data_IF_267771164148
#
_entry.id   IF_267771164148
#
_cell.length_a   1.000
_cell.length_b   1.000
_cell.length_c   1.000
_cell.angle_alpha   90.00
_cell.angle_beta   90.00
_cell.angle_gamma   90.00
#
_symmetry.space_group_name_H-M   'P 1'
#
loop_
_entity.id
_entity.type
_entity.pdbx_description
1 polymer ?
#
# COMPACT_ATOMS: atom_id res chain seq x y z
N UNK A 1 -3.75 -8.21 -21.25
CA UNK A 1 -3.39 -6.83 -21.72
C UNK A 1 -1.95 -7.14 -21.30
N UNK A 2 -1.24 -6.26 -22.48
CA UNK A 2 0.50 -7.01 -22.49
C UNK A 2 1.47 -6.47 -21.10
N UNK A 3 0.96 -5.80 -20.75
CA UNK A 3 1.39 -4.79 -19.33
C UNK A 3 1.05 -5.12 -18.19
N UNK A 4 0.19 -6.31 -17.99
CA UNK A 4 -0.41 -6.68 -16.89
C UNK A 4 -0.37 -8.30 -16.76
N UNK A 5 0.34 -9.20 -15.69
CA UNK A 5 0.09 -10.61 -15.38
C UNK A 5 -0.89 -10.86 -14.44
N UNK A 6 -1.41 -12.09 -14.32
CA UNK A 6 -2.06 -12.40 -13.54
C UNK A 6 -1.64 -13.07 -12.03
N UNK A 7 -1.94 -12.10 -10.70
CA UNK A 7 -1.48 -12.54 -9.50
C UNK A 7 -2.05 -14.23 -9.52
N UNK A 8 -0.96 -15.41 -9.56
CA UNK A 8 -1.60 -16.70 -9.86
C UNK A 8 -1.94 -17.34 -8.02
N UNK A 9 -2.66 -18.09 -7.63
CA UNK A 9 -3.08 -18.52 -6.14
C UNK A 9 -2.89 -17.11 -5.38
N UNK A 10 -3.39 -16.35 -5.71
CA UNK A 10 -3.89 -14.89 -4.64
C UNK A 10 -5.28 -14.54 -4.81
N UNK A 11 -5.86 -14.68 -3.52
CA UNK A 11 -7.50 -14.16 -3.43
C UNK A 11 -7.28 -12.61 -3.29
N UNK A 12 -7.79 -11.62 -4.57
CA UNK A 12 -8.17 -10.46 -4.59
C UNK A 12 -8.90 -10.25 -5.56
N UNK A 13 -9.51 -8.79 -5.83
CA UNK A 13 -10.60 -8.68 -6.71
C UNK A 13 -9.85 -8.29 -8.22
N UNK A 14 -9.56 -8.46 -9.03
CA UNK A 14 -9.15 -8.18 -10.37
C UNK A 14 -7.52 -8.45 -9.91
N UNK A 15 -7.17 -9.48 -9.35
CA UNK A 15 -5.51 -10.17 -9.25
C UNK A 15 -4.93 -9.80 -10.40
N UNK A 16 -4.08 -8.86 -10.71
CA UNK A 16 -3.19 -8.75 -11.69
C UNK A 16 -2.03 -7.65 -11.00
N UNK A 17 -1.09 -7.76 -11.77
CA UNK A 17 -0.10 -6.68 -10.98
C UNK A 17 0.64 -6.36 -12.75
N UNK A 18 1.35 -5.35 -12.51
CA UNK A 18 2.40 -4.73 -14.05
C UNK A 18 3.35 -6.58 -13.90
N UNK A 19 3.65 -6.88 -15.18
CA UNK A 19 3.90 -7.81 -15.55
C UNK A 19 4.82 -8.39 -15.25
N UNK A 20 6.05 -7.22 -15.48
CA UNK A 20 7.62 -7.18 -15.03
C UNK A 20 7.76 -7.36 -13.66
N UNK A 21 6.60 -7.13 -12.44
CA UNK A 21 6.96 -7.27 -11.23
C UNK A 21 6.37 -8.18 -10.78
N UNK A 22 5.63 -9.21 -11.03
CA UNK A 22 5.18 -10.51 -11.10
C UNK A 22 5.87 -11.55 -10.50
N UNK A 23 7.23 -11.89 -10.63
CA UNK A 23 8.56 -12.85 -10.13
C UNK A 23 8.92 -11.93 -8.93
N UNK A 24 9.12 -10.96 -8.56
CA UNK A 24 9.49 -10.26 -7.65
C UNK A 24 8.36 -10.26 -6.50
N UNK A 25 7.25 -10.29 -6.72
CA UNK A 25 5.99 -10.23 -6.05
C UNK A 25 5.95 -11.71 -5.60
N UNK A 26 6.10 -12.62 -6.30
CA UNK A 26 6.09 -14.15 -5.91
C UNK A 26 7.01 -14.71 -5.33
N UNK A 27 8.69 -13.79 -5.57
CA UNK A 27 9.29 -14.23 -4.55
C UNK A 27 9.72 -13.25 -3.16
N UNK A 28 8.58 -12.02 -3.06
CA UNK A 28 8.55 -11.29 -1.77
C UNK A 28 7.73 -12.37 -0.85
N UNK A 29 5.99 -12.77 -1.63
CA UNK A 29 5.26 -14.23 -0.77
C UNK A 29 6.09 -14.96 -0.30
N UNK A 30 6.90 -15.42 -1.66
CA UNK A 30 7.55 -16.95 -0.59
C UNK A 30 8.54 -16.47 0.36
N UNK A 31 9.30 -15.40 0.31
CA UNK A 31 9.97 -15.24 1.63
C UNK A 31 9.19 -15.00 2.91
N UNK A 32 8.14 -13.87 2.53
CA UNK A 32 7.08 -14.15 3.67
C UNK A 32 6.82 -14.98 4.10
N UNK A 33 5.77 -16.26 3.57
CA UNK A 33 5.64 -17.77 4.06
C UNK A 33 6.99 -18.27 4.20
N UNK A 34 8.39 -18.54 3.87
CA UNK A 34 9.52 -18.94 4.88
C UNK A 34 9.45 -18.67 5.86
N UNK A 35 9.48 -16.82 6.23
CA UNK A 35 9.51 -16.26 8.09
C UNK A 35 8.74 -16.30 8.41
N UNK A 36 7.59 -16.70 8.17
CA UNK A 36 6.33 -16.19 8.92
C UNK A 36 5.09 -17.54 9.27
N UNK A 37 5.88 -18.73 7.98
CA UNK A 37 5.10 -19.95 8.10
C UNK A 37 3.20 -19.38 7.39
N UNK A 38 3.00 -18.48 7.18
CA UNK A 38 1.78 -18.17 6.53
C UNK A 38 1.46 -17.49 5.56
N UNK A 39 0.88 -17.60 4.75
CA UNK A 39 0.76 -16.95 3.13
C UNK A 39 -0.17 -16.00 3.25
N UNK A 40 0.60 -14.68 4.36
CA UNK A 40 0.26 -13.58 4.53
C UNK A 40 -0.16 -12.50 2.87
N UNK A 41 0.35 -12.32 2.15
CA UNK A 41 0.06 -12.27 0.91
C UNK A 41 -0.74 -12.84 0.08
N UNK A 42 -1.08 -14.46 0.45
CA UNK A 42 -1.93 -14.90 -0.47
C UNK A 42 -3.20 -14.16 -0.45
N UNK A 43 -3.58 -13.67 0.10
CA UNK A 43 -4.92 -12.90 0.26
C UNK A 43 -4.98 -11.15 0.46
N UNK A 44 -4.96 -10.53 -0.69
CA UNK A 44 -5.14 -8.96 -0.64
C UNK A 44 -6.29 -8.36 -0.41
N UNK A 45 -6.08 -6.65 -0.10
CA UNK A 45 -7.00 -6.50 -0.02
C UNK A 45 -7.76 -5.50 -1.02
N UNK A 46 -6.32 -5.32 -1.92
CA UNK A 46 -6.53 -4.54 -3.16
C UNK A 46 -5.00 -4.89 -3.80
N UNK A 47 -5.45 -4.77 -5.65
CA UNK A 47 -3.72 -4.89 -6.28
C UNK A 47 -4.24 -4.06 -7.59
N UNK A 48 -4.49 -4.55 -8.39
CA UNK A 48 -4.91 -3.86 -9.75
C UNK A 48 -6.60 -3.41 -10.01
N UNK A 49 -6.86 -1.77 -10.21
CA UNK A 49 -7.46 -1.29 -10.62
C UNK A 49 -7.91 -0.83 -11.92
N UNK A 50 -9.16 -1.00 -13.24
CA UNK A 50 -9.03 -0.35 -13.69
C UNK A 50 -8.99 1.14 -13.91
N UNK A 51 -9.09 1.99 -15.16
CA UNK A 51 -8.46 3.39 -15.00
C UNK A 51 -9.59 4.09 -14.39
N UNK A 52 -10.90 3.47 -15.27
CA UNK A 52 -12.10 4.17 -14.22
C UNK A 52 -12.93 3.99 -13.35
N UNK A 53 -12.21 3.30 -12.14
CA UNK A 53 -12.17 3.02 -10.99
C UNK A 53 -12.44 3.93 -9.97
N UNK A 54 -13.05 4.32 -9.13
CA UNK A 54 -13.78 5.46 -8.27
C UNK A 54 -13.84 5.08 -6.99
N UNK A 55 -13.61 5.29 -6.32
CA UNK A 55 -14.14 4.77 -4.53
C UNK A 55 -13.84 6.30 -3.60
N UNK A 56 -14.55 6.60 -2.42
CA UNK A 56 -14.72 7.84 -1.55
C UNK A 56 -12.96 7.85 -1.18
N UNK A 57 -12.53 6.36 -1.08
CA UNK A 57 -11.21 6.29 -0.36
C UNK A 57 -10.01 6.22 -1.39
N UNK A 58 -10.03 6.40 -2.47
CA UNK A 58 -9.14 6.20 -3.79
C UNK A 58 -8.34 7.45 -4.40
N UNK A 59 -7.53 7.90 -4.08
CA UNK A 59 -6.92 8.94 -5.03
C UNK A 59 -7.16 8.76 -6.75
N UNK A 60 -7.55 9.66 -7.66
CA UNK A 60 -7.57 9.13 -8.79
C UNK A 60 -6.50 8.73 -9.33
N UNK A 61 -5.73 9.06 -9.32
CA UNK A 61 -4.12 8.40 -9.89
C UNK A 61 -3.37 7.74 -8.84
N UNK A 62 -3.98 6.98 -8.37
CA UNK A 62 -3.94 5.64 -7.55
C UNK A 62 -2.77 4.86 -8.53
N UNK A 63 -1.71 4.10 -7.97
CA UNK A 63 -0.78 3.66 -8.53
C UNK A 63 -1.21 2.10 -8.39
N UNK A 64 -2.61 1.52 -7.77
CA UNK A 64 -2.87 0.62 -8.06
C UNK A 64 -3.61 0.30 -9.08
N UNK A 65 -3.80 1.63 -9.80
CA UNK A 65 -4.22 1.66 -11.47
C UNK A 65 -3.31 1.46 -12.78
N UNK A 66 -1.45 1.31 -11.90
CA UNK A 66 -0.58 1.07 -12.83
C UNK A 66 -0.31 -0.36 -12.55
N UNK A 67 -0.87 -1.55 -11.83
CA UNK A 67 -0.53 -2.38 -11.27
C UNK A 67 0.61 -2.66 -10.71
N UNK A 68 1.39 -1.28 -9.90
CA UNK A 68 2.17 -0.92 -9.74
C UNK A 68 1.78 -0.84 -7.77
N UNK A 69 0.76 -1.22 -7.11
CA UNK A 69 0.56 -1.18 -6.10
C UNK A 69 -0.38 -2.17 -5.54
N UNK A 70 -0.04 -2.56 -3.77
CA UNK A 70 -1.35 -3.59 -3.68
C UNK A 70 -1.19 -3.35 -1.86
N UNK A 71 -2.54 -3.67 -1.51
CA UNK A 71 -2.74 -3.33 -0.45
C UNK A 71 -2.63 -4.81 0.42
N UNK A 72 -1.89 -4.85 1.51
CA UNK A 72 -2.47 -6.17 2.55
C UNK A 72 -3.64 -6.37 3.02
N UNK A 73 -3.66 -7.53 3.98
CA UNK A 73 -4.45 -7.77 4.49
C UNK A 73 -4.65 -6.29 5.74
N UNK A 74 -5.34 -5.91 6.48
CA UNK A 74 -5.22 -5.50 7.54
C UNK A 74 -4.71 -5.87 8.97
N UNK A 75 -5.21 -7.17 9.53
CA UNK A 75 -5.15 -7.94 10.34
C UNK A 75 -4.50 -8.98 10.26
N UNK A 76 -3.67 -9.94 11.23
CA UNK A 76 -3.00 -10.81 11.08
C UNK A 76 -3.06 -11.74 12.14
N UNK A 77 -4.18 -12.91 12.52
CA UNK A 77 -4.66 -13.29 13.77
C UNK A 77 -3.92 -14.63 13.73
N UNK A 78 -3.36 -15.24 14.97
CA UNK A 78 -3.08 -16.29 15.51
C UNK A 78 -3.78 -17.06 16.15
N UNK A 79 -3.49 -18.69 16.69
CA UNK A 79 -3.96 -19.26 17.18
C UNK A 79 -4.80 -18.65 18.88
N UNK A 80 -5.88 -19.05 19.18
CA UNK A 80 -6.15 -18.01 20.35
C UNK A 80 -6.75 -17.02 20.08
N UNK A 81 -6.92 -16.20 19.06
CA UNK A 81 -6.96 -14.49 18.85
C UNK A 81 -5.93 -13.59 19.22
N UNK A 82 -4.53 -14.17 18.99
CA UNK A 82 -3.12 -13.49 19.18
C UNK A 82 -3.29 -12.88 18.06
N UNK A 83 -2.20 -11.47 18.14
CA UNK A 83 -2.59 -10.39 17.37
C UNK A 83 -1.39 -10.90 16.82
N UNK A 84 -0.95 -11.59 15.88
CA UNK A 84 -0.36 -11.60 15.22
C UNK A 84 0.88 -11.18 13.39
N UNK A 85 0.12 -9.75 13.67
CA UNK A 85 0.40 -8.55 13.05
C UNK A 85 0.84 -7.13 13.97
N UNK A 86 1.66 -6.66 14.81
CA UNK A 86 2.09 -5.30 14.65
C UNK A 86 2.65 -4.21 14.03
N UNK A 87 1.74 -3.57 14.35
CA UNK A 87 1.80 -1.64 13.46
C UNK A 87 2.96 -0.78 14.43
N UNK A 88 4.13 -0.36 14.18
CA UNK A 88 5.23 0.48 14.96
C UNK A 88 5.21 1.98 14.20
N UNK A 89 4.63 2.88 14.98
CA UNK A 89 4.40 4.23 14.48
C UNK A 89 6.45 4.52 13.73
N UNK A 90 6.73 4.99 12.82
CA UNK A 90 7.81 5.41 12.75
C UNK A 90 7.48 7.35 11.29
N UNK A 91 8.73 7.88 11.54
CA UNK A 91 8.44 9.19 11.26
C UNK A 91 9.13 9.57 9.99
N UNK A 92 9.16 9.93 8.62
CA UNK A 92 10.33 9.91 7.61
C UNK A 92 10.08 11.25 7.08
N UNK A 93 10.76 12.32 6.75
CA UNK A 93 10.39 13.47 6.63
C UNK A 93 9.71 14.09 6.58
N UNK A 94 8.95 14.32 7.77
CA UNK A 94 8.11 14.87 9.03
C UNK A 94 6.96 14.20 8.57
N UNK A 95 6.53 12.91 8.14
CA UNK A 95 5.48 12.18 8.01
C UNK A 95 5.54 11.51 8.56
N UNK A 96 3.95 10.92 9.05
CA UNK A 96 4.10 9.61 9.65
C UNK A 96 3.64 8.76 9.11
N UNK A 97 4.46 7.07 9.23
CA UNK A 97 4.41 5.96 8.40
C UNK A 97 4.39 4.84 9.41
N UNK A 98 3.97 3.70 8.76
CA UNK A 98 3.64 2.09 9.85
C UNK A 98 4.82 1.32 9.61
N UNK A 99 5.65 0.60 10.18
CA UNK A 99 6.26 -0.54 10.54
C UNK A 99 5.50 -1.51 10.55
N UNK A 100 5.41 -2.33 9.55
CA UNK A 100 4.51 -4.03 9.82
C UNK A 100 5.25 -4.49 10.53
N UNK A 101 5.09 -5.50 11.26
CA UNK A 101 5.85 -6.68 11.78
C UNK A 101 4.57 -7.89 11.77
N UNK A 102 5.21 -8.82 11.27
CA UNK A 102 4.44 -10.38 11.19
C UNK A 102 5.27 -10.96 11.95
N UNK A 103 4.22 -11.87 13.13
CA UNK A 103 5.01 -13.18 13.88
C UNK A 103 5.58 -13.91 12.71
N UNK A 104 7.05 -14.52 13.43
CA UNK A 104 7.97 -14.95 13.27
C UNK A 104 6.90 -16.83 12.88
N UNK A 105 7.06 -17.63 12.18
CA UNK A 105 6.76 -19.24 12.10
C UNK A 105 7.71 -20.04 13.29
N UNK A 106 9.02 -19.86 13.09
CA UNK A 106 9.98 -20.10 14.47
C UNK A 106 10.39 -18.66 15.06
N UNK A 107 10.40 -19.52 16.41
CA UNK A 107 10.12 -18.27 17.95
C UNK A 107 11.33 -18.61 18.47
N UNK A 108 12.77 -19.40 17.94
CA UNK A 108 13.87 -19.37 18.20
C UNK A 108 15.13 -18.34 17.73
N UNK A 109 14.35 -17.06 17.32
CA UNK A 109 14.99 -15.88 16.44
C UNK A 109 16.18 -16.49 15.40
N UNK A 110 15.59 -16.97 14.38
CA UNK A 110 16.31 -18.08 13.19
C UNK A 110 15.62 -17.15 11.88
N UNK A 111 14.56 -16.71 11.99
CA UNK A 111 13.59 -15.88 10.93
C UNK A 111 13.08 -14.72 11.34
N UNK A 112 13.40 -14.03 12.70
CA UNK A 112 12.91 -12.71 13.05
C UNK A 112 13.52 -12.32 14.43
N UNK A 113 12.98 -10.83 14.99
CA UNK A 113 14.05 -10.91 15.75
C UNK A 113 12.55 -9.97 17.26
N UNK A 114 13.39 -10.14 18.32
CA UNK A 114 12.49 -9.17 19.27
C UNK A 114 11.95 -8.06 18.46
N UNK A 115 10.80 -7.30 19.02
CA UNK A 115 10.99 -6.44 19.04
C UNK A 115 11.02 -4.98 20.48
N UNK A 116 11.63 -3.73 20.37
CA UNK A 116 11.84 -2.70 21.32
C UNK A 116 10.93 -1.77 21.60
N UNK A 117 9.85 -1.99 20.96
CA UNK A 117 8.81 -0.93 21.27
C UNK A 117 7.24 -1.50 21.15
N UNK A 118 6.53 -0.88 21.75
CA UNK A 118 5.11 -1.33 21.75
C UNK A 118 4.07 -0.81 20.58
N UNK A 119 2.96 -1.92 20.05
CA UNK A 119 2.55 -1.82 18.42
C UNK A 119 1.68 -0.26 19.12
N UNK A 120 1.25 0.37 18.13
CA UNK A 120 0.18 1.28 17.91
C UNK A 120 -1.15 0.64 17.69
N UNK A 121 -2.22 1.74 18.99
CA UNK A 121 -3.29 1.40 18.64
C UNK A 121 -4.29 2.62 18.46
N UNK A 122 -4.27 2.57 16.80
CA UNK A 122 -5.45 3.65 16.34
C UNK A 122 -6.34 4.49 16.98
N UNK A 123 -6.49 5.75 16.55
CA UNK A 123 -8.07 6.14 17.22
C UNK A 123 -9.17 5.96 16.32
N UNK A 124 -8.89 5.56 14.97
CA UNK A 124 -9.96 5.07 14.14
C UNK A 124 -10.04 4.08 14.70
N UNK A 125 -11.25 3.33 14.40
CA UNK A 125 -12.15 2.28 15.20
C UNK A 125 -12.58 1.95 16.72
N UNK A 126 -11.19 2.67 16.98
CA UNK A 126 -11.43 2.42 18.73
C UNK A 126 -12.21 2.64 19.69
N UNK A 127 -13.20 3.71 19.67
CA UNK A 127 -14.30 3.84 19.72
C UNK A 127 -14.23 5.35 21.15
N UNK A 128 -12.49 5.20 21.09
CA UNK A 128 -12.07 6.48 22.22
C UNK A 128 -11.97 8.23 21.30
N UNK A 129 -12.85 8.92 21.51
CA UNK A 129 -12.72 10.13 21.31
C UNK A 129 -11.39 10.57 21.65
N UNK A 130 -10.99 10.67 22.93
CA UNK A 130 -9.79 11.25 23.24
C UNK A 130 -8.56 10.73 22.86
N UNK A 131 -8.64 9.57 22.28
CA UNK A 131 -7.19 9.48 21.39
C UNK A 131 -7.01 10.05 19.98
N UNK A 132 -8.52 10.67 19.39
CA UNK A 132 -8.58 11.42 18.06
C UNK A 132 -7.14 12.73 18.01
N UNK A 133 -6.82 13.34 19.08
CA UNK A 133 -5.90 14.54 18.80
C UNK A 133 -4.58 13.59 18.93
N UNK A 134 -3.78 12.74 18.99
CA UNK A 134 -2.66 11.82 18.48
C UNK A 134 -2.72 10.72 17.81
N UNK A 135 -4.02 10.36 17.27
CA UNK A 135 -4.68 9.39 16.30
C UNK A 135 -4.39 7.36 16.56
N UNK A 136 -4.14 7.84 17.90
CA UNK A 136 -4.09 6.65 18.88
C UNK A 136 -3.12 6.84 19.63
N UNK A 137 -2.55 5.93 20.65
CA UNK A 137 -1.51 5.66 21.29
C UNK A 137 -0.28 4.48 21.11
N UNK A 138 0.84 4.04 21.66
CA UNK A 138 1.18 3.33 21.98
C UNK A 138 0.78 2.02 22.81
N UNK A 139 0.77 1.09 22.91
CA UNK A 139 0.32 -0.03 23.73
C UNK A 139 0.97 -0.34 25.22
N UNK A 140 0.73 -0.61 26.17
CA UNK A 140 1.63 -0.66 27.45
C UNK A 140 2.26 -1.40 27.79
N UNK A 141 2.36 -2.54 26.91
CA UNK A 141 3.80 -3.63 26.31
C UNK A 141 4.42 -3.73 25.11
N UNK A 142 5.48 -4.34 25.19
CA UNK A 142 6.05 -4.81 24.12
C UNK A 142 5.49 -6.34 23.80
N UNK A 143 5.42 -6.67 22.58
CA UNK A 143 4.76 -7.96 22.34
C UNK A 143 5.99 -8.79 22.26
N UNK A 144 6.09 -10.25 23.15
CA UNK A 144 7.63 -10.72 23.39
C UNK A 144 7.04 -11.57 22.21
N UNK A 145 8.31 -12.55 21.69
CA UNK A 145 8.72 -13.71 21.15
C UNK A 145 9.30 -12.46 19.74
N UNK A 146 8.94 -13.52 18.12
CA UNK A 146 10.24 -12.70 17.32
C UNK A 146 9.65 -12.53 16.37
N UNK A 147 9.78 -11.69 15.60
CA UNK A 147 8.98 -10.75 14.58
C UNK A 147 9.68 -10.77 13.37
N UNK A 148 8.96 -10.46 12.36
CA UNK A 148 9.28 -10.75 10.53
C UNK A 148 8.84 -9.13 10.49
N UNK A 149 10.01 -8.05 10.24
CA UNK A 149 9.91 -6.47 10.07
C UNK A 149 9.69 -7.04 8.40
N UNK A 150 8.47 -6.97 8.19
CA UNK A 150 7.57 -7.28 6.58
C UNK A 150 7.68 -5.60 5.76
N UNK A 151 7.89 -4.77 6.44
CA UNK A 151 8.54 -3.63 5.93
C UNK A 151 9.46 -3.41 5.34
N UNK A 152 10.35 -4.09 5.66
CA UNK A 152 12.06 -4.12 5.37
C UNK A 152 12.14 -5.20 4.52
N UNK A 153 11.27 -6.18 4.51
CA UNK A 153 11.49 -7.42 3.53
C UNK A 153 10.94 -6.74 2.39
N UNK A 154 9.35 -6.33 2.34
CA UNK A 154 8.82 -5.82 1.06
C UNK A 154 9.84 -4.50 0.59
N UNK A 155 10.97 -4.18 1.05
CA UNK A 155 11.54 -2.77 0.59
C UNK A 155 12.56 -3.67 -0.41
N UNK A 156 13.14 -4.63 0.03
CA UNK A 156 13.87 -5.85 -0.67
C UNK A 156 13.90 -5.72 -1.72
N UNK A 157 12.77 -6.06 -2.12
CA UNK A 157 12.25 -6.09 -3.36
C UNK A 157 11.39 -4.96 -4.12
N UNK A 158 11.73 -3.64 -3.76
CA UNK A 158 11.21 -2.50 -4.07
C UNK A 158 9.92 -1.67 -3.47
N UNK A 159 9.44 -2.74 -3.02
CA UNK A 159 8.02 -2.66 -2.03
C UNK A 159 8.06 -1.33 -1.59
N UNK A 160 7.40 -0.29 -1.60
CA UNK A 160 7.64 0.85 -0.15
C UNK A 160 6.34 0.74 0.29
N UNK A 161 6.10 0.74 1.55
CA UNK A 161 4.59 2.23 2.03
C UNK A 161 4.98 3.33 1.84
N UNK A 162 4.00 3.98 1.68
CA UNK A 162 3.36 5.34 1.60
C UNK A 162 3.13 6.05 3.46
N UNK A 163 3.22 7.44 3.15
CA UNK A 163 2.33 8.24 4.37
C UNK A 163 1.44 8.03 4.93
N UNK A 164 1.21 8.05 5.84
CA UNK A 164 -0.39 8.44 6.42
C UNK A 164 -0.68 9.71 5.72
N UNK A 165 -2.13 9.94 5.02
CA UNK A 165 -2.40 11.47 5.47
C UNK A 165 -2.59 12.22 6.12
N UNK A 166 -1.92 13.36 6.75
CA UNK A 166 -1.90 13.92 7.40
C UNK A 166 -3.10 15.17 7.62
N UNK A 167 -3.98 15.36 6.37
CA UNK A 167 -4.86 16.78 6.35
C UNK A 167 -6.13 16.40 5.84
N UNK A 168 -7.04 17.08 6.10
CA UNK A 168 -7.93 17.21 5.96
C UNK A 168 -9.08 16.25 6.42
N UNK A 169 -9.82 15.61 5.82
CA UNK A 169 -10.91 14.50 6.21
C UNK A 169 -10.91 12.58 6.12
N UNK A 170 -9.39 13.28 5.52
CA UNK A 170 -8.56 11.87 5.35
C UNK A 170 -7.58 12.11 6.29
N UNK A 171 -7.18 13.02 7.22
CA UNK A 171 -6.11 12.68 8.61
C UNK A 171 -6.42 11.84 8.77
N UNK A 172 -5.61 10.87 9.08
CA UNK A 172 -5.09 9.32 9.55
C UNK A 172 -5.54 9.29 11.51
N UNK A 173 -5.04 10.58 11.98
CA UNK A 173 -5.53 10.66 13.37
C UNK A 173 -7.34 10.16 14.08
N UNK A 174 -8.13 10.24 12.80
CA UNK A 174 -9.61 10.03 13.15
C UNK A 174 -9.62 9.62 11.58
N UNK A 175 -9.54 9.21 10.62
CA UNK A 175 -9.62 8.35 9.63
C UNK A 175 -9.41 7.26 9.55
N UNK A 176 -9.86 6.12 9.01
CA UNK A 176 -9.31 5.15 9.12
C UNK A 176 -8.76 4.95 7.24
N UNK A 177 -8.80 5.39 6.26
CA UNK A 177 -8.36 5.53 4.90
C UNK A 177 -7.49 6.34 5.18
N UNK A 178 -7.29 7.02 5.71
CA UNK A 178 -5.74 8.16 6.15
C UNK A 178 -4.50 7.34 6.86
N UNK A 179 -5.12 6.25 7.16
CA UNK A 179 -3.84 5.23 7.99
C UNK A 179 -3.03 5.06 6.77
N UNK A 180 -3.44 4.42 5.93
CA UNK A 180 -2.28 3.59 4.64
C UNK A 180 -1.37 2.42 5.31
N UNK A 181 -0.96 2.09 6.30
CA UNK A 181 -0.11 0.90 6.58
C UNK A 181 -0.04 -0.33 5.65
N UNK A 182 -0.68 -0.78 5.00
CA UNK A 182 -1.38 -1.77 4.20
C UNK A 182 -0.97 -1.34 2.90
N UNK A 183 -0.86 -0.16 2.60
CA UNK A 183 -0.35 0.20 0.98
C UNK A 183 0.80 0.44 0.41
N UNK A 184 1.39 -0.86 -0.27
CA UNK A 184 3.03 -0.76 -0.80
C UNK A 184 2.93 -0.04 -2.48
N UNK A 185 3.57 0.35 -3.17
CA UNK A 185 4.12 0.81 -3.86
C UNK A 185 5.35 0.67 -4.85
N UNK A 186 5.54 0.11 -5.92
CA UNK A 186 6.84 -0.12 -6.00
C UNK A 186 7.28 1.05 -8.04
N UNK A 187 7.43 2.25 -7.53
CA UNK A 187 7.61 3.24 -8.12
C UNK A 187 8.88 3.60 -9.41
N UNK A 188 9.71 2.52 -9.08
CA UNK A 188 11.10 2.60 -9.53
C UNK A 188 11.46 3.68 -10.82
N UNK A 189 11.21 4.88 -9.80
CA UNK A 189 11.53 6.38 -10.52
C UNK A 189 10.52 6.83 -11.43
N UNK A 190 9.42 6.16 -11.89
CA UNK A 190 8.35 6.27 -12.88
C UNK A 190 8.41 7.58 -11.98
N UNK A 191 6.97 8.39 -13.03
CA UNK A 191 6.11 8.95 -12.51
C UNK A 191 4.50 8.57 -13.21
N UNK A 192 3.77 9.16 -12.68
CA UNK A 192 2.26 7.93 -12.41
C UNK A 192 1.59 8.14 -14.02
N UNK A 193 1.92 8.59 -15.20
CA UNK A 193 1.43 8.84 -16.38
C UNK A 193 2.43 8.02 -17.14
N UNK A 194 3.85 8.30 -17.12
CA UNK A 194 4.72 7.15 -17.85
C UNK A 194 4.25 5.39 -17.20
N UNK A 195 4.65 5.42 -16.09
CA UNK A 195 3.84 3.91 -15.64
C UNK A 195 2.74 3.52 -15.85
N UNK A 196 1.51 4.48 -16.13
CA UNK A 196 -0.07 4.07 -16.59
C UNK A 196 0.48 3.83 -18.48
N UNK A 197 1.27 4.22 -18.69
CA UNK A 197 1.29 3.47 -20.17
C UNK A 197 2.03 2.27 -20.47
N UNK A 198 2.80 1.86 -19.62
CA UNK A 198 3.26 0.70 -19.16
C UNK A 198 1.87 -0.98 -19.27
N UNK A 199 1.04 0.01 -18.83
CA UNK A 199 -0.13 -1.34 -18.59
C UNK A 199 -1.37 -0.71 -19.70
N UNK A 200 -1.66 0.65 -20.13
CA UNK A 200 -3.00 0.82 -21.23
C UNK A 200 -2.27 1.31 -22.28
N UNK A 201 -2.82 1.17 -23.23
CA UNK A 201 -2.73 2.10 -24.82
C UNK A 201 -3.12 3.38 -24.54
N UNK A 202 -2.59 4.32 -25.93
CA UNK A 202 -2.74 5.79 -25.42
C UNK A 202 -3.78 5.71 -25.51
N UNK A 203 -4.63 4.94 -26.43
CA UNK A 203 -6.40 4.87 -26.87
C UNK A 203 -7.40 4.74 -25.35
N UNK A 204 -6.93 3.99 -24.77
CA UNK A 204 -7.69 3.72 -23.29
C UNK A 204 -7.33 5.30 -22.30
N UNK A 205 -6.08 5.92 -22.45
CA UNK A 205 -5.17 6.54 -21.96
C UNK A 205 -5.88 7.79 -21.83
N UNK A 206 -6.33 8.06 -22.98
CA UNK A 206 -6.65 9.41 -24.01
C UNK A 206 -8.84 9.27 -23.95
N UNK A 207 -8.84 8.47 -24.08
CA UNK A 207 -10.34 8.29 -23.57
C UNK A 207 -10.88 8.48 -21.76
N UNK A 208 -9.62 7.62 -21.33
CA UNK A 208 -10.11 7.90 -19.34
C UNK A 208 -9.57 9.30 -18.87
N UNK A 209 -8.46 9.84 -19.32
CA UNK A 209 -7.60 10.97 -18.97
C UNK A 209 -8.22 12.35 -19.69
N UNK A 210 -9.43 11.99 -20.88
CA UNK A 210 -9.55 13.51 -21.33
C UNK A 210 -9.28 14.61 -20.71
N UNK A 211 -9.09 16.16 -21.67
CA UNK A 211 -8.54 16.92 -20.65
C UNK A 211 -10.25 17.45 -20.11
N UNK A 212 -11.42 17.54 -20.38
CA UNK A 212 -12.73 17.56 -19.85
C UNK A 212 -13.23 16.78 -18.48
N UNK A 213 -12.64 15.46 -18.73
CA UNK A 213 -12.17 14.66 -17.19
C UNK A 213 -11.35 14.84 -16.46
N UNK A 214 -10.33 15.32 -16.37
CA UNK A 214 -9.66 16.14 -15.92
C UNK A 214 -9.56 17.57 -15.26
N UNK A 215 -10.19 18.57 -16.40
CA UNK A 215 -10.68 19.49 -15.26
C UNK A 215 -11.73 19.38 -14.60
N UNK A 216 -12.78 18.39 -14.53
CA UNK A 216 -13.68 18.35 -13.72
C UNK A 216 -13.07 17.30 -12.28
N UNK A 217 -11.82 17.36 -12.26
CA UNK A 217 -11.04 17.28 -10.74
C UNK A 217 -10.41 17.79 -10.29
N UNK A 218 -10.67 18.77 -10.92
CA UNK A 218 -9.65 20.13 -10.78
C UNK A 218 -8.28 20.11 -10.72
N UNK A 219 -7.40 19.02 -11.27
CA UNK A 219 -5.99 18.87 -11.30
C UNK A 219 -5.26 20.21 -12.58
N UNK A 220 -4.35 20.94 -11.37
CA UNK A 220 -3.76 21.73 -12.45
C UNK A 220 -2.58 21.58 -13.55
N UNK A 221 -2.49 22.16 -13.99
CA UNK A 221 -1.58 21.91 -15.39
C UNK A 221 -0.21 21.00 -14.95
N UNK A 222 0.52 22.06 -13.45
CA UNK A 222 1.27 21.91 -13.04
C UNK A 222 1.47 20.17 -12.55
N UNK A 223 0.03 20.17 -11.66
CA UNK A 223 0.03 18.50 -11.12
C UNK A 223 0.18 17.42 -12.64
N UNK A 224 -0.62 18.24 -13.62
CA UNK A 224 -0.54 16.97 -14.58
C UNK A 224 1.06 16.86 -14.84
N UNK A 225 2.10 17.98 -15.25
CA UNK A 225 3.50 17.74 -15.67
C UNK A 225 4.14 17.22 -14.23
N UNK A 226 3.75 17.29 -13.39
CA UNK A 226 4.02 16.02 -12.26
C UNK A 226 3.90 14.89 -12.32
N UNK A 227 2.77 14.59 -12.88
CA UNK A 227 2.33 13.20 -12.82
C UNK A 227 3.13 13.12 -14.37
N UNK A 228 3.68 13.44 -14.88
CA UNK A 228 4.62 12.64 -16.50
C UNK A 228 3.66 12.68 -17.52
N UNK A 229 2.39 13.56 -17.90
CA UNK A 229 1.93 13.79 -18.43
C UNK A 229 2.71 14.65 -20.01
N UNK A 230 2.73 13.86 -21.24
CA UNK A 230 3.20 14.82 -22.19
C UNK A 230 2.72 16.33 -22.30
N UNK A 231 3.19 17.24 -22.41
CA UNK A 231 2.67 18.67 -23.27
C UNK A 231 1.22 18.66 -23.61
N UNK A 232 0.38 19.27 -23.93
CA UNK A 232 -0.55 19.13 -24.81
C UNK A 232 -1.51 18.17 -24.50
N UNK A 233 -1.36 16.82 -23.22
CA UNK A 233 -2.18 15.62 -23.65
C UNK A 233 -3.44 15.82 -23.61
N UNK A 234 -4.39 15.32 -24.16
CA UNK A 234 -4.29 13.99 -24.65
C UNK A 234 -4.11 14.65 -26.14
N UNK A 235 -4.11 15.65 -26.64
CA UNK A 235 -4.17 16.10 -28.50
C UNK A 235 -2.83 17.09 -28.00
N UNK A 236 -1.83 16.55 -28.95
CA UNK A 236 -0.85 17.71 -29.52
C UNK A 236 -1.10 17.52 -30.78
N UNK A 237 -2.19 18.58 -31.57
CA UNK A 237 -1.62 19.55 -31.98
C UNK A 237 -2.37 20.71 -32.29
#
# INVERSE_FOLDING_TARGET
RPGLATLAGIEVPGARIHAGLADDFAALRADVRAATGRDFLGTLADAWRPLGFKSSGSAFFSWHKTGRAFDTQMELWGPGGRRDMVLVRDEAGGRTQWRMFLRAGAQDGSAGRPLFEPGWTFAAGSGDAGLAQTGGRRGATVPGGYWVDFTALAARYGWHRIPSIGRGRLDWRRSWTGIEYWHYERRDGLRWFEAARQVYDDAALAEALHPDRLRALDVSLGRLAGLGFPAGWPGES
#
